data_IF_619972202305
#
_entry.id   IF_619972202305
#
_cell.length_a   1.000
_cell.length_b   1.000
_cell.length_c   1.000
_cell.angle_alpha   90.00
_cell.angle_beta   90.00
_cell.angle_gamma   90.00
#
_symmetry.space_group_name_H-M   'P 1'
#
loop_
_entity.id
_entity.type
_entity.pdbx_description
1 polymer ?
#
# COMPACT_ATOMS: atom_id res chain seq x y z
N UNK A 1 2.45 20.28 -4.32
CA UNK A 1 0.69 19.92 -4.93
C UNK A 1 0.34 18.88 -4.38
N UNK A 2 0.73 18.24 -3.01
CA UNK A 2 0.09 16.65 -3.00
C UNK A 2 -1.10 16.81 -1.80
N UNK A 3 -1.76 18.32 -1.26
CA UNK A 3 -3.20 18.33 -0.72
C UNK A 3 -4.47 18.43 -1.37
N UNK A 4 -4.31 18.46 -2.63
CA UNK A 4 -5.80 18.51 -3.23
C UNK A 4 -6.23 17.14 -3.83
N UNK A 5 -5.31 15.79 -3.56
CA UNK A 5 -5.23 14.57 -4.00
C UNK A 5 -6.06 13.84 -2.69
N UNK A 6 -5.92 14.89 -1.42
CA UNK A 6 -6.16 13.77 -0.18
C UNK A 6 -7.56 13.68 -0.02
N UNK A 7 -7.95 15.18 -0.34
CA UNK A 7 -9.83 15.28 -0.10
C UNK A 7 -10.42 14.90 -1.47
N UNK A 8 -10.35 14.63 -2.56
CA UNK A 8 -11.46 14.17 -3.10
C UNK A 8 -11.72 12.23 -2.89
N UNK A 9 -10.38 11.85 -2.15
CA UNK A 9 -10.51 10.33 -2.06
C UNK A 9 -11.62 9.82 -0.83
N UNK A 10 -12.67 10.88 -0.16
CA UNK A 10 -13.63 10.28 0.71
C UNK A 10 -14.81 10.05 0.24
N UNK A 11 -14.77 10.63 -1.08
CA UNK A 11 -16.40 10.73 -2.16
C UNK A 11 -16.83 9.41 -2.25
N UNK A 12 -16.50 8.18 -2.36
CA UNK A 12 -16.97 6.64 -2.69
C UNK A 12 -17.02 6.28 -1.47
N UNK A 13 -18.33 6.40 -0.47
CA UNK A 13 -19.03 5.81 0.13
C UNK A 13 -19.34 4.16 -0.40
N UNK A 14 -19.71 3.33 0.10
CA UNK A 14 -20.25 2.17 -0.13
C UNK A 14 -21.65 2.33 -0.58
N UNK A 15 -22.20 3.68 -0.69
CA UNK A 15 -23.82 3.48 -0.82
C UNK A 15 -23.79 4.49 -2.06
N UNK A 16 -22.42 5.03 -2.63
CA UNK A 16 -22.37 5.29 -3.66
C UNK A 16 -22.38 4.84 -4.98
N UNK A 17 -21.92 3.46 -4.94
CA UNK A 17 -21.69 2.49 -5.43
C UNK A 17 -22.90 1.85 -6.03
N UNK A 18 -24.44 1.90 -4.71
CA UNK A 18 -25.50 2.04 -5.37
C UNK A 18 -26.84 2.86 -6.00
N UNK A 19 -26.29 4.15 -5.28
CA UNK A 19 -26.75 5.14 -5.81
C UNK A 19 -26.92 5.55 -7.09
N UNK A 20 -25.79 6.31 -7.15
CA UNK A 20 -24.93 6.87 -8.18
C UNK A 20 -25.31 6.30 -9.45
N UNK A 21 -25.12 4.70 -10.32
CA UNK A 21 -25.25 4.42 -11.45
C UNK A 21 -27.00 4.36 -11.27
N UNK A 22 -27.65 4.33 -10.60
CA UNK A 22 -28.91 4.47 -10.50
C UNK A 22 -29.27 6.32 -11.03
N UNK A 23 -28.55 7.29 -10.31
CA UNK A 23 -29.19 8.74 -10.70
C UNK A 23 -28.41 8.91 -12.10
N UNK A 24 -27.64 8.66 -12.00
CA UNK A 24 -26.68 8.57 -13.59
C UNK A 24 -27.73 8.20 -14.45
N UNK A 25 -28.22 7.34 -14.33
CA UNK A 25 -29.20 6.76 -15.60
C UNK A 25 -30.39 7.25 -15.59
N UNK A 26 -31.03 7.83 -14.85
CA UNK A 26 -31.69 9.00 -14.64
C UNK A 26 -31.88 10.30 -15.22
N UNK A 27 -30.55 10.96 -15.31
CA UNK A 27 -30.04 11.95 -15.51
C UNK A 27 -30.00 12.07 -17.06
N UNK A 28 -29.05 10.85 -17.21
CA UNK A 28 -29.21 10.51 -18.95
C UNK A 28 -30.21 10.66 -19.48
N UNK A 29 -31.67 9.52 -18.98
CA UNK A 29 -33.02 9.59 -19.49
C UNK A 29 -33.44 10.83 -19.42
N UNK A 30 -33.19 12.02 -18.79
CA UNK A 30 -33.97 13.20 -18.51
C UNK A 30 -33.20 14.49 -19.64
N UNK A 31 -31.79 14.22 -19.69
CA UNK A 31 -31.23 15.43 -20.65
C UNK A 31 -30.52 15.22 -21.46
N UNK A 32 -30.98 13.44 -22.14
CA UNK A 32 -30.09 12.93 -23.21
C UNK A 32 -28.87 12.45 -22.99
N UNK A 33 -27.95 13.15 -22.20
CA UNK A 33 -26.63 13.29 -21.53
C UNK A 33 -26.35 12.80 -20.63
N UNK A 34 -25.15 12.26 -19.79
CA UNK A 34 -24.87 12.14 -18.43
C UNK A 34 -24.06 13.29 -18.51
N UNK A 35 -24.65 14.14 -17.16
CA UNK A 35 -24.04 14.56 -16.17
C UNK A 35 -22.60 14.64 -15.59
N UNK A 36 -21.96 13.57 -15.98
CA UNK A 36 -21.37 13.31 -15.02
C UNK A 36 -20.37 12.77 -16.13
N UNK A 37 -19.03 13.38 -16.17
CA UNK A 37 -17.58 13.24 -17.01
C UNK A 37 -16.66 12.23 -16.44
N UNK A 38 -16.55 11.62 -15.17
CA UNK A 38 -15.62 10.94 -14.64
C UNK A 38 -15.98 10.27 -13.76
N UNK A 39 -15.55 9.17 -13.20
CA UNK A 39 -15.94 8.76 -11.76
C UNK A 39 -15.40 9.35 -10.81
N UNK A 40 -14.45 11.28 -10.17
CA UNK A 40 -14.48 11.85 -9.54
C UNK A 40 -16.01 12.86 -9.34
N UNK A 41 -16.99 13.22 -10.94
CA UNK A 41 -17.88 13.80 -10.97
C UNK A 41 -19.27 13.61 -9.63
N UNK A 42 -18.57 12.85 -8.59
CA UNK A 42 -19.48 12.38 -7.51
C UNK A 42 -20.31 13.60 -6.71
N UNK A 43 -20.50 14.71 -7.18
CA UNK A 43 -20.92 16.05 -6.69
C UNK A 43 -19.70 17.14 -6.53
N UNK A 44 -18.59 16.75 -6.66
CA UNK A 44 -17.25 17.69 -6.57
C UNK A 44 -17.22 18.82 -8.02
N UNK A 45 -16.82 17.43 -9.06
CA UNK A 45 -16.88 19.07 -10.41
C UNK A 45 -17.92 19.53 -10.86
N UNK A 46 -19.08 18.71 -10.63
CA UNK A 46 -20.81 19.75 -10.50
C UNK A 46 -20.31 21.14 -10.14
N UNK A 47 -19.48 20.95 -9.06
CA UNK A 47 -19.46 22.37 -7.73
C UNK A 47 -18.46 23.49 -8.96
N UNK A 48 -17.72 22.67 -10.51
CA UNK A 48 -17.39 23.53 -11.12
C UNK A 48 -15.89 24.34 -11.11
N UNK A 49 -15.54 24.05 -9.65
CA UNK A 49 -14.24 24.99 -9.55
C UNK A 49 -13.30 24.80 -8.56
N UNK A 50 -12.96 23.42 -8.42
CA UNK A 50 -12.58 22.52 -6.95
C UNK A 50 -11.39 22.04 -7.74
N UNK A 51 -11.61 21.15 -8.79
CA UNK A 51 -10.77 20.23 -9.90
C UNK A 51 -9.80 20.97 -10.66
N UNK A 52 -8.40 20.87 -10.92
CA UNK A 52 -7.69 21.75 -11.82
C UNK A 52 -7.24 20.50 -12.78
N UNK A 53 -7.19 19.43 -12.52
CA UNK A 53 -6.33 18.24 -13.39
C UNK A 53 -7.54 16.79 -13.50
N UNK A 54 -8.17 16.73 -14.22
CA UNK A 54 -9.18 15.65 -14.28
C UNK A 54 -8.63 14.31 -14.75
N UNK A 55 -7.70 14.42 -15.09
CA UNK A 55 -6.68 13.21 -15.83
C UNK A 55 -6.04 12.15 -14.11
N UNK A 56 -5.61 13.51 -13.68
CA UNK A 56 -4.74 13.01 -12.47
C UNK A 56 -6.05 12.67 -11.31
N UNK A 57 -7.16 13.52 -11.28
CA UNK A 57 -8.26 12.85 -10.35
C UNK A 57 -8.98 11.35 -10.24
N UNK A 58 -9.34 11.33 -11.65
CA UNK A 58 -9.80 10.49 -12.09
C UNK A 58 -8.56 8.91 -12.07
N UNK A 59 -7.11 9.21 -12.43
CA UNK A 59 -6.06 7.94 -12.21
C UNK A 59 -6.21 7.70 -10.49
N UNK A 60 -6.61 8.59 -9.86
CA UNK A 60 -6.37 8.76 -7.89
C UNK A 60 -7.49 8.10 -8.03
N UNK A 61 -8.86 8.24 -8.39
CA UNK A 61 -10.26 7.51 -8.40
C UNK A 61 -9.75 6.12 -8.92
N UNK A 62 -9.34 5.49 -9.76
CA UNK A 62 -9.01 4.28 -10.68
C UNK A 62 -8.25 3.16 -9.65
N UNK A 63 -7.44 4.26 -9.03
CA UNK A 63 -6.34 3.33 -7.78
C UNK A 63 -6.59 2.98 -6.40
N UNK A 64 -7.68 3.95 -6.34
CA UNK A 64 -8.80 3.64 -5.04
C UNK A 64 -9.70 2.96 -5.41
N UNK A 65 -10.53 2.39 -6.27
CA UNK A 65 -10.98 1.41 -6.73
C UNK A 65 -10.49 -0.01 -6.61
N UNK A 66 -9.48 0.40 -7.12
CA UNK A 66 -8.10 -0.92 -6.91
C UNK A 66 -7.77 -1.59 -5.70
N UNK A 67 -7.87 -0.16 -4.90
CA UNK A 67 -7.14 -0.58 -2.63
C UNK A 67 -8.31 -1.40 -2.53
N UNK A 68 -9.28 -0.58 -2.98
CA UNK A 68 -11.01 -0.82 -2.03
C UNK A 68 -11.14 -2.72 -2.61
N UNK A 69 -10.58 -2.85 -3.44
CA UNK A 69 -10.77 -4.19 -4.14
C UNK A 69 -9.83 -5.20 -3.32
N UNK A 70 -8.49 -5.05 -3.04
CA UNK A 70 -7.48 -5.59 -2.47
C UNK A 70 -7.78 -5.42 -0.81
N UNK A 71 -8.60 -4.10 -0.56
CA UNK A 71 -9.23 -4.68 0.83
C UNK A 71 -10.14 -5.17 1.42
N UNK A 72 -10.99 -5.09 0.56
CA UNK A 72 -12.09 -6.10 0.54
C UNK A 72 -11.98 -7.85 0.62
N UNK A 73 -11.14 -8.19 -0.26
CA UNK A 73 -10.42 -9.63 -0.21
C UNK A 73 -9.88 -10.11 0.84
N UNK A 74 -9.03 -8.87 1.28
CA UNK A 74 -8.17 -9.47 2.44
C UNK A 74 -9.57 -9.34 3.89
N UNK A 75 -10.30 -8.59 4.18
CA UNK A 75 -11.51 -8.73 4.88
C UNK A 75 -12.61 -9.82 4.83
N UNK A 76 -12.40 -10.21 3.64
CA UNK A 76 -13.48 -11.66 3.39
C UNK A 76 -12.38 -12.75 3.89
N UNK A 77 -11.14 -12.75 3.42
CA UNK A 77 -10.13 -13.78 3.47
C UNK A 77 -10.06 -14.09 5.43
N UNK A 78 -10.22 -12.91 6.21
CA UNK A 78 -10.07 -12.50 7.65
C UNK A 78 -11.50 -12.89 8.05
N UNK A 79 -12.78 -13.13 7.28
CA UNK A 79 -14.13 -13.19 7.93
C UNK A 79 -14.75 -11.96 8.43
N UNK A 80 -14.19 -10.73 8.18
CA UNK A 80 -14.81 -9.52 8.47
C UNK A 80 -16.17 -8.95 7.73
N UNK A 81 -16.27 -9.27 6.48
CA UNK A 81 -16.75 -9.32 5.35
C UNK A 81 -17.49 -10.60 4.60
N UNK A 82 -18.69 -10.57 4.12
CA UNK A 82 -18.75 -11.43 3.24
C UNK A 82 -18.83 -11.34 1.66
N UNK A 83 -19.19 -12.51 0.90
CA UNK A 83 -18.97 -12.20 -0.23
C UNK A 83 -19.61 -11.37 -1.36
N UNK A 84 -20.77 -10.78 -0.27
CA UNK A 84 -21.44 -9.82 -1.30
C UNK A 84 -21.24 -8.13 -1.37
N UNK A 85 -20.38 -8.52 -0.39
CA UNK A 85 -19.23 -6.93 -0.56
C UNK A 85 -18.26 -6.58 -1.48
N UNK A 86 -17.66 -7.69 -1.50
CA UNK A 86 -16.30 -8.14 -2.45
C UNK A 86 -17.06 -8.01 -4.09
N UNK A 87 -18.23 -8.54 -4.60
CA UNK A 87 -18.77 -8.42 -5.64
C UNK A 87 -19.28 -7.23 -5.57
N UNK A 88 -19.61 -6.40 -4.47
CA UNK A 88 -19.95 -4.86 -4.88
C UNK A 88 -18.97 -4.08 -5.41
N UNK A 89 -17.45 -4.06 -5.16
CA UNK A 89 -16.27 -3.68 -5.52
C UNK A 89 -16.27 -4.32 -7.01
N UNK A 90 -16.18 -6.15 -6.86
CA UNK A 90 -16.02 -5.84 -8.88
C UNK A 90 -17.04 -5.11 -9.64
N UNK A 91 -18.49 -5.26 -9.36
CA UNK A 91 -18.93 -4.46 -10.04
C UNK A 91 -19.08 -3.05 -10.41
N UNK A 92 -18.03 -2.02 -9.46
CA UNK A 92 -17.58 -0.93 -9.48
C UNK A 92 -16.09 -0.76 -10.59
N UNK A 93 -15.45 -2.18 -10.32
CA UNK A 93 -14.24 -2.28 -11.12
C UNK A 93 -14.67 -2.14 -12.29
N UNK A 94 -15.57 -3.18 -12.85
CA UNK A 94 -16.12 -3.49 -13.89
C UNK A 94 -16.88 -1.95 -14.70
N UNK A 95 -17.80 -1.74 -13.79
CA UNK A 95 -18.22 -0.17 -14.65
C UNK A 95 -17.16 1.00 -14.58
N UNK A 96 -16.57 1.02 -14.13
CA UNK A 96 -14.74 2.06 -13.91
C UNK A 96 -14.24 1.67 -15.39
N UNK A 97 -13.74 0.35 -15.72
CA UNK A 97 -13.20 0.11 -16.59
C UNK A 97 -11.75 -0.43 -15.99
N UNK A 98 -11.50 -0.76 -14.75
CA UNK A 98 -10.35 -0.81 -14.10
C UNK A 98 -9.96 -2.11 -13.98
N UNK A 99 -9.20 -2.59 -14.32
CA UNK A 99 -8.81 -3.98 -13.08
C UNK A 99 -7.31 -4.28 -12.58
N UNK A 100 -6.87 -5.55 -11.86
CA UNK A 100 -6.09 -5.48 -10.99
C UNK A 100 -4.68 -5.28 -11.40
N UNK A 101 -4.71 -5.40 -12.69
CA UNK A 101 -3.35 -5.25 -14.03
C UNK A 101 -3.01 -3.81 -13.90
N UNK A 102 -3.89 -2.66 -13.85
CA UNK A 102 -3.75 -1.54 -13.80
C UNK A 102 -2.76 -0.89 -12.66
N UNK A 103 -2.61 -1.73 -11.74
CA UNK A 103 -1.95 -1.61 -10.11
C UNK A 103 -0.52 -2.11 -10.22
N UNK A 104 0.56 -1.32 -11.31
CA UNK A 104 2.05 -1.97 -11.68
C UNK A 104 2.78 -2.41 -10.12
N UNK A 105 2.37 -1.67 -8.83
CA UNK A 105 3.48 -2.31 -7.72
C UNK A 105 2.77 -3.28 -7.10
N UNK A 106 1.79 -3.79 -7.63
CA UNK A 106 0.81 -5.36 -7.45
C UNK A 106 1.38 -6.24 -8.06
N UNK A 107 1.89 -5.99 -9.33
CA UNK A 107 2.64 -7.07 -10.24
C UNK A 107 4.33 -7.06 -10.21
N UNK A 108 4.77 -5.93 -9.63
CA UNK A 108 6.05 -6.07 -9.02
C UNK A 108 6.64 -7.40 -7.85
N UNK A 109 5.44 -6.77 -6.59
CA UNK A 109 5.49 -7.60 -5.46
C UNK A 109 5.46 -9.01 -5.94
N UNK A 110 4.46 -9.12 -6.60
CA UNK A 110 3.89 -10.71 -7.06
C UNK A 110 5.25 -11.56 -7.97
N UNK A 111 5.66 -10.62 -8.60
CA UNK A 111 6.99 -11.39 -9.67
C UNK A 111 7.99 -11.76 -8.94
N UNK A 112 8.17 -10.56 -7.77
CA UNK A 112 9.63 -10.86 -7.39
C UNK A 112 9.31 -11.66 -6.09
N UNK A 113 7.84 -12.42 -5.90
CA UNK A 113 7.63 -13.48 -4.65
C UNK A 113 7.73 -14.96 -5.50
N UNK A 114 7.47 -14.74 -7.04
CA UNK A 114 7.36 -16.12 -7.84
C UNK A 114 9.08 -16.51 -7.99
N UNK A 115 9.83 -15.38 -8.78
CA UNK A 115 11.20 -15.26 -8.56
C UNK A 115 12.15 -16.15 -7.44
N UNK A 116 12.04 -15.85 -6.05
CA UNK A 116 12.56 -15.73 -4.60
C UNK A 116 11.85 -16.83 -4.13
N UNK A 117 10.53 -17.33 -4.38
CA UNK A 117 9.86 -18.31 -3.66
C UNK A 117 9.78 -17.96 -2.17
N UNK A 118 9.72 -16.42 -1.72
CA UNK A 118 9.33 -15.90 -0.46
C UNK A 118 8.57 -14.67 -1.07
N UNK A 119 7.71 -14.54 0.39
CA UNK A 119 6.52 -13.34 0.12
C UNK A 119 8.01 -12.49 0.33
N UNK A 120 7.18 -10.94 -0.95
CA UNK A 120 7.51 -9.97 -1.21
C UNK A 120 6.82 -8.93 -0.88
N UNK A 121 7.13 -7.43 -1.35
CA UNK A 121 6.27 -6.29 -1.41
C UNK A 121 7.19 -4.95 -1.83
N UNK A 122 6.42 -4.46 -2.94
CA UNK A 122 7.44 -3.71 -4.13
C UNK A 122 6.42 -2.19 -3.07
N UNK A 123 6.99 -0.98 -3.32
CA UNK A 123 6.85 0.39 -3.23
C UNK A 123 6.75 1.12 -4.45
N UNK A 124 5.78 1.91 -5.08
CA UNK A 124 6.08 2.93 -6.31
C UNK A 124 6.25 4.18 -5.61
N UNK A 125 7.63 4.68 -5.90
CA UNK A 125 7.99 6.34 -5.32
C UNK A 125 7.68 7.24 -6.24
N UNK A 126 7.37 8.38 -6.05
CA UNK A 126 6.85 9.70 -6.98
C UNK A 126 7.49 9.88 -8.11
N UNK A 127 8.27 9.32 -8.75
CA UNK A 127 8.90 9.29 -9.75
C UNK A 127 8.94 8.57 -11.14
N UNK A 128 8.06 7.19 -10.54
CA UNK A 128 6.88 5.88 -10.84
C UNK A 128 7.85 4.87 -10.51
N UNK A 129 9.22 5.20 -10.07
CA UNK A 129 10.36 3.87 -10.23
C UNK A 129 9.56 3.05 -8.95
N UNK A 130 10.09 1.63 -9.17
CA UNK A 130 9.05 0.53 -8.64
C UNK A 130 10.15 -0.16 -7.55
N UNK A 131 10.42 -0.18 -6.30
CA UNK A 131 11.54 -1.28 -5.77
C UNK A 131 10.97 -1.79 -5.28
N UNK A 132 11.42 -3.30 -4.79
CA UNK A 132 11.24 -4.16 -4.15
C UNK A 132 11.93 -4.45 -2.72
N UNK A 133 11.49 -5.64 -1.97
CA UNK A 133 12.07 -6.09 -0.84
C UNK A 133 11.63 -7.49 -0.69
N UNK A 134 11.72 -8.17 -0.63
CA UNK A 134 11.45 -10.14 0.17
C UNK A 134 11.76 -10.20 1.13
N UNK A 135 11.12 -11.08 1.57
CA UNK A 135 11.56 -11.89 3.65
C UNK A 135 12.98 -12.55 3.11
N UNK A 136 13.69 -12.41 4.07
CA UNK A 136 14.95 -13.03 4.31
C UNK A 136 14.96 -13.33 6.10
N UNK A 137 16.28 -14.19 6.38
CA UNK A 137 16.31 -14.55 7.64
C UNK A 137 16.63 -13.26 8.56
N UNK A 138 16.49 -12.03 8.12
CA UNK A 138 16.92 -10.83 9.49
C UNK A 138 15.41 -9.98 9.03
N UNK A 139 15.01 -9.97 7.96
CA UNK A 139 13.93 -9.25 7.85
C UNK A 139 12.34 -10.15 7.40
N UNK A 140 11.80 -8.97 7.73
CA UNK A 140 10.18 -9.33 6.74
C UNK A 140 10.36 -8.25 5.58
N UNK A 141 9.27 -8.85 4.50
CA UNK A 141 9.31 -7.91 3.11
C UNK A 141 8.65 -6.56 3.40
N UNK A 142 8.15 -6.39 4.52
CA UNK A 142 7.44 -5.13 4.71
C UNK A 142 8.76 -4.37 4.84
N UNK A 143 9.75 -4.78 6.00
CA UNK A 143 10.79 -3.93 6.55
C UNK A 143 11.63 -3.91 5.51
N UNK A 144 12.16 -5.14 4.85
CA UNK A 144 13.16 -5.26 3.12
C UNK A 144 13.06 -4.00 2.30
N UNK A 145 11.23 -3.63 2.21
CA UNK A 145 10.92 -2.68 0.89
C UNK A 145 11.11 -1.20 1.38
N UNK A 146 10.73 -0.88 2.90
CA UNK A 146 10.98 0.20 3.09
C UNK A 146 12.39 0.51 3.12
N UNK A 147 13.31 0.15 3.89
CA UNK A 147 14.77 0.23 3.53
C UNK A 147 15.35 0.39 2.17
N UNK A 148 15.25 -0.38 1.00
CA UNK A 148 15.53 -0.62 -0.34
C UNK A 148 14.65 0.71 -0.97
N UNK A 149 13.50 1.07 -0.28
CA UNK A 149 13.08 2.91 -1.09
C UNK A 149 13.64 3.73 -0.23
N UNK A 150 14.04 3.40 0.74
CA UNK A 150 14.97 4.35 1.45
C UNK A 150 15.94 4.87 0.85
N UNK A 151 16.78 3.93 0.76
CA UNK A 151 18.10 4.05 -0.28
C UNK A 151 17.95 4.33 -1.76
N UNK A 152 16.96 3.81 -2.56
CA UNK A 152 16.89 4.53 -3.79
C UNK A 152 16.45 5.93 -3.46
N UNK A 153 15.72 6.30 -2.97
CA UNK A 153 15.59 8.33 -2.32
C UNK A 153 17.08 8.44 -1.87
N UNK A 154 17.71 7.83 -0.88
CA UNK A 154 18.86 8.89 -0.90
C UNK A 154 20.04 8.41 -1.74
N UNK A 155 20.07 7.73 -2.81
CA UNK A 155 21.14 7.39 -3.94
C UNK A 155 22.31 6.71 -3.43
N UNK A 156 21.39 5.72 -2.27
CA UNK A 156 22.57 5.02 -1.83
C UNK A 156 22.29 3.40 -2.18
N UNK A 157 24.15 2.80 -2.35
CA UNK A 157 23.82 2.10 -3.15
C UNK A 157 23.16 0.56 -2.18
N UNK A 158 22.52 -0.43 -3.16
CA UNK A 158 21.84 -1.30 -2.37
C UNK A 158 23.09 -2.48 -1.89
N UNK A 159 23.93 -2.42 -2.29
CA UNK A 159 25.17 -3.27 -1.50
C UNK A 159 25.54 -3.27 -0.25
N UNK A 160 25.14 -1.40 0.26
CA UNK A 160 25.56 -1.24 1.76
C UNK A 160 24.74 -1.27 2.43
N UNK A 161 24.88 -2.08 4.01
CA UNK A 161 24.30 -2.14 4.37
C UNK A 161 23.85 -1.02 5.59
N UNK A 162 22.76 -0.62 5.61
CA UNK A 162 22.29 0.70 6.64
C UNK A 162 22.39 0.08 8.03
N UNK A 163 21.93 -0.69 8.57
CA UNK A 163 22.06 -1.39 9.93
C UNK A 163 22.96 -2.54 9.60
N UNK A 164 23.61 -2.13 10.95
CA UNK A 164 24.84 -3.76 11.27
C UNK A 164 23.91 -4.70 11.80
N UNK A 165 24.55 -6.35 10.93
CA UNK A 165 24.38 -7.00 12.21
C UNK A 165 24.40 -6.92 13.63
N UNK A 166 25.38 -6.16 13.97
CA UNK A 166 25.43 -6.01 15.45
C UNK A 166 24.19 -5.17 16.28
N UNK A 167 23.34 -4.67 15.14
CA UNK A 167 22.52 -4.46 15.94
C UNK A 167 21.48 -4.73 15.53
N UNK A 168 21.46 -5.97 14.75
CA UNK A 168 19.82 -6.75 14.32
C UNK A 168 20.15 -7.94 15.47
N UNK A 169 21.04 -8.65 15.77
CA UNK A 169 21.45 -9.59 16.42
C UNK A 169 20.56 -9.86 17.60
N UNK A 170 20.98 -8.38 18.46
CA UNK A 170 20.45 -8.49 19.62
C UNK A 170 19.26 -8.34 19.71
N UNK A 171 18.66 -7.47 18.81
CA UNK A 171 16.94 -7.40 18.85
C UNK A 171 16.35 -8.90 18.15
N UNK A 172 16.79 -9.09 17.43
CA UNK A 172 16.39 -10.89 17.07
C UNK A 172 16.53 -12.02 18.54
N UNK A 173 17.55 -11.89 19.50
CA UNK A 173 17.82 -12.33 20.34
C UNK A 173 16.66 -11.88 21.35
N UNK A 174 16.37 -10.95 21.98
CA UNK A 174 15.55 -10.01 22.27
C UNK A 174 14.07 -10.91 22.59
N UNK A 175 13.58 -10.89 20.86
CA UNK A 175 12.64 -11.48 20.55
C UNK A 175 12.13 -12.43 20.76
N UNK A 176 13.44 -13.82 20.29
CA UNK A 176 12.90 -14.66 20.82
C UNK A 176 13.19 -15.36 21.38
N UNK A 177 14.53 -15.05 22.35
CA UNK A 177 14.75 -15.91 23.34
C UNK A 177 14.50 -15.27 24.77
N UNK A 178 13.87 -13.76 25.12
CA UNK A 178 12.94 -13.88 26.28
C UNK A 178 11.87 -13.17 26.01
N UNK A 179 11.27 -12.56 24.88
CA UNK A 179 9.85 -12.10 24.38
C UNK A 179 9.24 -13.10 23.73
N UNK A 180 9.92 -14.85 23.77
CA UNK A 180 9.25 -16.04 23.28
C UNK A 180 8.01 -15.60 21.76
N UNK A 181 8.96 -14.85 21.42
CA UNK A 181 8.32 -14.78 19.61
C UNK A 181 8.50 -15.91 18.79
N UNK A 182 7.89 -16.56 18.18
CA UNK A 182 8.91 -17.59 17.03
C UNK A 182 9.38 -16.95 15.76
N UNK A 183 8.98 -16.05 15.91
CA UNK A 183 9.49 -14.93 14.29
C UNK A 183 10.72 -14.45 14.97
N UNK A 184 11.66 -14.71 14.08
CA UNK A 184 13.36 -13.67 14.41
C UNK A 184 13.31 -12.65 13.83
N UNK A 185 12.65 -12.78 12.36
CA UNK A 185 12.41 -11.33 11.90
C UNK A 185 11.70 -9.95 12.38
N UNK A 186 12.46 -8.78 11.76
CA UNK A 186 12.18 -8.01 12.17
C UNK A 186 10.94 -7.10 11.15
N UNK A 187 10.11 -6.90 12.28
CA UNK A 187 8.79 -6.28 11.41
C UNK A 187 9.57 -4.17 11.29
N UNK A 188 8.27 -3.82 10.61
CA UNK A 188 8.86 -2.52 9.87
C UNK A 188 8.68 -1.33 10.76
N UNK A 189 8.62 -1.86 12.34
CA UNK A 189 8.64 -0.50 13.60
C UNK A 189 10.18 -1.02 14.04
N UNK A 190 10.14 -2.09 14.25
CA UNK A 190 11.45 -2.60 14.74
C UNK A 190 12.84 -2.26 14.38
N UNK A 191 12.79 -1.90 12.55
CA UNK A 191 13.40 -1.95 11.89
C UNK A 191 13.94 -0.44 11.84
N UNK A 192 13.05 0.43 11.93
CA UNK A 192 12.76 2.16 11.71
C UNK A 192 13.54 2.33 13.11
N UNK A 193 13.40 1.49 14.31
CA UNK A 193 14.22 1.79 15.68
C UNK A 193 15.37 1.47 14.77
N UNK A 194 16.26 0.86 14.69
CA UNK A 194 17.21 0.13 14.67
C UNK A 194 17.80 0.85 13.44
N UNK A 195 17.46 1.81 12.59
CA UNK A 195 18.20 2.50 11.76
C UNK A 195 18.59 4.14 11.93
N UNK A 196 17.23 3.88 13.47
CA UNK A 196 17.24 5.38 14.13
C UNK A 196 18.40 5.45 14.83
N UNK A 197 18.67 4.27 15.70
CA UNK A 197 19.96 4.03 16.44
C UNK A 197 21.21 3.64 15.31
N UNK A 198 21.01 3.44 14.41
CA UNK A 198 22.38 3.15 13.78
C UNK A 198 22.86 4.50 13.14
N UNK A 199 21.83 5.61 12.70
CA UNK A 199 21.77 7.36 11.76
C UNK A 199 22.82 7.55 13.20
N UNK A 200 21.90 7.67 14.80
CA UNK A 200 23.53 7.94 15.44
C UNK A 200 25.17 8.42 15.22
N UNK A 201 25.36 7.42 14.35
CA UNK A 201 26.78 6.78 14.51
C UNK A 201 27.34 6.87 12.96
N UNK A 202 26.19 6.44 12.24
CA UNK A 202 26.60 6.03 10.49
C UNK A 202 25.82 7.32 9.34
N UNK A 203 26.36 7.99 8.93
CA UNK A 203 25.73 9.23 8.13
C UNK A 203 24.91 8.37 6.99
N UNK A 204 26.11 7.54 6.46
CA UNK A 204 24.29 6.66 5.36
C UNK A 204 23.04 6.49 6.01
N UNK A 205 23.12 5.85 7.34
CA UNK A 205 22.44 5.09 7.80
C UNK A 205 21.28 6.83 7.97
N UNK A 206 21.52 7.73 8.71
CA UNK A 206 20.88 9.31 8.15
C UNK A 206 20.45 9.59 7.41
N UNK A 207 21.64 9.70 6.23
CA UNK A 207 20.97 9.92 5.37
C UNK A 207 19.81 9.37 4.75
N UNK A 208 19.53 8.25 4.87
CA UNK A 208 18.47 7.06 4.43
C UNK A 208 17.22 7.58 5.56
N UNK A 209 17.35 7.50 6.80
CA UNK A 209 16.71 7.77 7.60
C UNK A 209 15.83 9.46 7.14
N UNK A 210 16.39 10.39 7.04
CA UNK A 210 15.80 11.87 6.16
C UNK A 210 15.43 11.31 4.94
N UNK A 211 14.79 10.20 4.14
CA UNK A 211 14.36 9.88 3.18
C UNK A 211 12.61 9.67 3.54
N UNK A 212 12.47 9.14 4.97
CA UNK A 212 11.49 8.54 5.04
C UNK A 212 9.80 9.69 4.82
N UNK A 213 10.04 11.12 5.00
CA UNK A 213 8.59 11.86 4.66
C UNK A 213 8.48 11.60 3.22
N UNK A 214 9.18 11.32 2.71
CA UNK A 214 8.86 10.88 0.40
C UNK A 214 8.21 9.78 0.38
N UNK A 215 8.26 9.33 1.58
CA UNK A 215 7.25 7.60 1.20
C UNK A 215 5.89 7.97 1.35
N UNK A 216 5.52 9.24 1.89
CA UNK A 216 4.14 9.44 2.01
C UNK A 216 3.71 10.29 0.74
N UNK A 217 2.20 8.69 0.64
CA UNK A 217 1.62 8.80 -1.05
C UNK A 217 1.95 8.06 -1.88
N UNK A 218 3.51 7.46 -1.11
CA UNK A 218 3.62 5.69 -2.54
C UNK A 218 2.72 5.07 -2.27
N UNK A 219 2.35 4.40 -3.19
CA UNK A 219 1.90 3.27 -3.27
C UNK A 219 2.56 1.81 -3.12
N UNK A 220 1.86 1.33 -2.61
CA UNK A 220 2.70 -0.30 -2.18
C UNK A 220 1.85 -1.25 -2.27
N UNK A 221 2.06 -2.57 -2.47
CA UNK A 221 1.40 -3.86 -2.26
C UNK A 221 2.71 -4.98 -1.93
N UNK A 222 1.87 -5.93 -1.34
CA UNK A 222 2.43 -6.95 -0.25
C UNK A 222 1.48 -8.50 -0.97
N UNK A 223 2.31 -9.29 -1.43
CA UNK A 223 2.16 -10.86 -2.10
C UNK A 223 1.75 -11.41 -0.85
N UNK A 224 1.39 -10.87 0.35
CA UNK A 224 0.70 -11.82 1.76
C UNK A 224 0.21 -10.33 2.42
N UNK A 225 -1.08 -10.92 3.18
CA UNK A 225 -1.61 -10.40 4.56
C UNK A 225 -0.31 -9.82 5.21
N UNK A 226 -0.43 -8.70 5.39
CA UNK A 226 0.84 -7.76 6.53
C UNK A 226 0.13 -8.33 8.21
N UNK A 227 1.06 -7.84 9.38
CA UNK A 227 0.85 -7.77 10.14
C UNK A 227 0.38 -6.69 10.63
N UNK A 228 -0.74 -6.84 11.64
CA UNK A 228 -1.05 -5.45 12.26
C UNK A 228 0.08 -4.17 12.70
N UNK A 229 1.48 -5.05 13.18
CA UNK A 229 2.34 -3.73 13.08
C UNK A 229 2.96 -3.57 11.51
N UNK A 230 2.75 -4.13 11.27
CA UNK A 230 3.74 -3.53 9.49
C UNK A 230 2.56 -2.57 8.87
N UNK A 231 1.41 -2.64 8.72
CA UNK A 231 0.07 -2.20 8.37
C UNK A 231 0.35 -0.96 8.98
N UNK A 232 0.01 -0.79 10.47
CA UNK A 232 -0.04 0.20 11.51
C UNK A 232 1.56 1.35 10.65
N UNK A 233 2.47 0.59 10.55
CA UNK A 233 3.57 1.56 9.83
C UNK A 233 3.34 2.25 8.72
N UNK A 234 2.71 1.42 7.88
CA UNK A 234 2.63 1.85 6.19
C UNK A 234 1.63 3.15 6.44
N UNK A 235 0.59 3.05 7.30
CA UNK A 235 -0.25 3.88 7.41
C UNK A 235 0.25 5.27 7.85
N UNK A 236 0.97 5.02 9.02
CA UNK A 236 1.41 6.11 9.69
C UNK A 236 2.58 6.78 8.54
N UNK A 237 3.62 6.17 7.91
CA UNK A 237 4.13 6.92 6.80
C UNK A 237 3.35 7.36 5.42
N UNK A 238 1.94 6.95 5.64
CA UNK A 238 1.04 7.73 4.60
C UNK A 238 1.11 6.71 3.34
N UNK A 239 1.83 5.89 3.29
CA UNK A 239 1.83 4.63 2.01
C UNK A 239 0.60 4.00 1.87
N UNK A 240 0.49 4.04 0.92
CA UNK A 240 -1.16 3.65 0.22
C UNK A 240 -1.02 2.02 0.08
N UNK A 241 -1.00 1.38 1.20
CA UNK A 241 -1.29 -0.07 1.03
C UNK A 241 -2.06 -1.51 0.68
N UNK A 242 -1.82 -2.00 0.08
CA UNK A 242 -2.54 -3.41 -0.63
C UNK A 242 -2.13 -4.49 0.00
N UNK A 243 -2.45 -5.60 -0.36
CA UNK A 243 -1.84 -7.23 0.06
C UNK A 243 -2.77 -7.66 -0.61
N UNK A 244 -2.28 -8.63 -0.95
CA UNK A 244 -2.65 -10.35 -1.84
C UNK A 244 -3.60 -10.87 -0.31
N UNK A 245 -4.66 -11.86 -0.65
CA UNK A 245 -5.68 -12.34 0.01
C UNK A 245 -5.13 -13.76 0.84
N UNK A 246 -3.57 -13.59 0.81
CA UNK A 246 -2.95 -14.76 1.09
C UNK A 246 -2.25 -14.54 2.40
N UNK A 247 -2.36 -15.68 3.15
CA UNK A 247 -1.44 -15.63 4.46
C UNK A 247 -0.08 -16.31 4.51
N UNK A 248 0.81 -15.71 4.97
CA UNK A 248 2.37 -16.71 4.77
C UNK A 248 2.46 -17.31 5.15
N UNK A 249 1.71 -18.21 5.89
CA UNK A 249 1.88 -19.29 7.06
C UNK A 249 0.60 -19.89 7.15
N UNK A 250 -0.32 -20.85 7.38
CA UNK A 250 -1.37 -21.59 8.33
C UNK A 250 -0.91 -20.85 9.89
N UNK A 251 0.25 -21.22 10.32
CA UNK A 251 0.46 -21.28 11.49
C UNK A 251 0.84 -20.33 12.58
N UNK A 252 0.73 -19.08 11.78
CA UNK A 252 1.29 -17.76 12.45
C UNK A 252 0.16 -16.68 12.89
N UNK A 253 -1.17 -17.03 12.34
CA UNK A 253 -2.27 -16.01 12.48
C UNK A 253 -3.64 -17.35 12.79
N UNK A 254 -3.43 -18.11 13.47
CA UNK A 254 -4.49 -19.05 14.43
C UNK A 254 -3.87 -18.94 16.51
N UNK A 255 -3.47 -17.68 16.29
CA UNK A 255 -3.26 -17.47 18.40
C UNK A 255 -4.19 -16.44 18.25
#
# INVERSE_FOLDING_TARGET
MTGVQTFALPIYYNRDVEVFPVLNAIFEKITGESPYKSHTDMGVNMAGNCIIDDDVCQEASRQEIIRRYYHARCDQRQGRIDEEAVYKVELLMNKAGVSIQDREVAYAALTRAEETGMPAAAIQLENGKIVTGKTSSLLGASAAVILNALKELGGISHKMPLISPIVIEPIQNLKTKVLGNHNPRLHSDEILIALSISAATNPTAELALRQLPKLRGCEAHSSVILSQVDDSVFRKLGINLTCEAKYQTKKLYHR
#
